data_IF_672966939794
#
_entry.id   IF_672966939794
#
_cell.length_a   1.000
_cell.length_b   1.000
_cell.length_c   1.000
_cell.angle_alpha   90.00
_cell.angle_beta   90.00
_cell.angle_gamma   90.00
#
_symmetry.space_group_name_H-M   'P 1'
#
loop_
_entity.id
_entity.type
_entity.pdbx_description
1 polymer ?
#
# COMPACT_ATOMS: atom_id res chain seq x y z
N UNK A 1 17.83 41.83 -20.43
CA UNK A 1 16.92 40.92 -20.18
C UNK A 1 17.38 39.90 -20.72
N UNK A 2 17.09 39.18 -19.82
CA UNK A 2 17.84 37.50 -19.52
C UNK A 2 16.27 36.76 -19.96
N UNK A 3 16.36 35.69 -21.27
CA UNK A 3 14.82 34.82 -21.78
C UNK A 3 15.47 33.70 -21.22
N UNK A 4 14.42 33.62 -20.27
CA UNK A 4 14.33 31.96 -19.24
C UNK A 4 13.51 31.45 -20.29
N UNK A 5 14.61 30.18 -20.58
CA UNK A 5 13.78 29.42 -21.91
C UNK A 5 13.18 28.37 -20.84
N UNK A 6 11.52 28.41 -21.29
CA UNK A 6 10.97 27.41 -20.29
C UNK A 6 11.20 26.22 -21.14
N UNK A 7 12.00 25.12 -20.43
CA UNK A 7 12.09 23.58 -20.79
C UNK A 7 10.77 23.50 -21.02
N UNK A 8 10.60 22.73 -21.86
CA UNK A 8 9.15 21.83 -22.23
C UNK A 8 9.26 20.72 -21.41
N UNK A 9 8.01 20.26 -20.48
CA UNK A 9 8.03 18.89 -19.89
C UNK A 9 7.42 17.93 -20.32
N UNK A 10 7.68 18.05 -22.12
CA UNK A 10 7.89 17.05 -22.90
C UNK A 10 9.04 15.68 -22.97
N UNK A 11 9.68 15.54 -22.29
CA UNK A 11 10.80 14.98 -21.97
C UNK A 11 10.60 13.14 -21.64
N UNK A 12 9.64 13.29 -20.73
CA UNK A 12 8.92 11.94 -20.17
C UNK A 12 8.80 11.25 -21.18
N UNK A 13 9.54 10.11 -21.76
CA UNK A 13 8.89 8.76 -22.66
C UNK A 13 8.22 7.74 -22.01
N UNK A 14 7.13 7.94 -22.26
CA UNK A 14 6.22 6.61 -21.56
C UNK A 14 6.48 5.29 -22.16
N UNK A 15 7.53 5.59 -23.30
CA UNK A 15 8.25 4.17 -24.09
C UNK A 15 8.63 3.23 -23.23
N UNK A 16 9.24 3.25 -21.93
CA UNK A 16 9.94 2.62 -20.67
C UNK A 16 9.08 1.57 -19.80
N UNK A 17 8.04 1.82 -20.30
CA UNK A 17 6.82 1.12 -19.18
C UNK A 17 7.44 -0.52 -19.19
N UNK A 18 8.00 -1.22 -18.86
CA UNK A 18 8.53 -2.27 -18.86
C UNK A 18 7.17 -3.23 -18.50
N UNK A 19 6.45 -4.06 -19.73
CA UNK A 19 5.38 -4.72 -19.83
C UNK A 19 5.75 -5.41 -18.26
N UNK A 20 5.10 -5.69 -17.82
CA UNK A 20 4.34 -6.97 -16.65
C UNK A 20 4.61 -7.97 -16.72
N UNK A 21 5.05 -8.71 -16.43
CA UNK A 21 5.39 -10.07 -16.75
C UNK A 21 4.08 -10.64 -16.98
N UNK A 22 3.25 -11.52 -17.89
CA UNK A 22 2.61 -12.39 -18.30
C UNK A 22 1.65 -12.55 -16.84
N UNK A 23 0.15 -12.50 -17.05
CA UNK A 23 -0.77 -12.34 -15.86
C UNK A 23 -0.53 -14.33 -15.28
N UNK A 24 -0.09 -14.74 -14.05
CA UNK A 24 -0.70 -15.76 -13.61
C UNK A 24 -2.07 -15.57 -13.43
N UNK A 25 -2.74 -16.60 -13.31
CA UNK A 25 -4.11 -17.11 -13.28
C UNK A 25 -4.53 -16.90 -11.97
N UNK A 26 -4.64 -15.54 -11.14
CA UNK A 26 -5.71 -15.47 -10.69
C UNK A 26 -5.25 -13.45 -10.31
N UNK A 27 -6.33 -13.41 -9.45
CA UNK A 27 -6.25 -11.30 -8.92
C UNK A 27 -5.57 -11.64 -8.00
N UNK A 28 -4.48 -10.29 -8.27
CA UNK A 28 -3.83 -10.01 -7.16
C UNK A 28 -3.62 -8.70 -6.46
N UNK A 29 -4.20 -8.32 -5.44
CA UNK A 29 -4.34 -7.37 -4.63
C UNK A 29 -2.82 -7.11 -3.52
N UNK A 30 -2.24 -5.78 -3.78
CA UNK A 30 -1.41 -5.18 -2.78
C UNK A 30 -2.57 -4.32 -2.02
N UNK A 31 -2.57 -4.52 -0.63
CA UNK A 31 -3.11 -3.51 0.31
C UNK A 31 -1.67 -2.85 0.97
N UNK A 32 -1.68 -1.49 0.74
CA UNK A 32 -0.55 -0.61 1.58
C UNK A 32 -1.30 0.08 2.71
N UNK A 33 -0.73 0.05 3.66
CA UNK A 33 -0.80 1.15 4.80
C UNK A 33 -0.34 2.09 5.28
N UNK A 34 -0.09 3.62 4.33
CA UNK A 34 1.08 4.23 4.30
C UNK A 34 1.51 4.81 6.04
N UNK A 35 3.05 4.81 6.31
CA UNK A 35 3.27 5.51 7.21
C UNK A 35 4.64 6.37 7.08
N UNK A 36 5.24 7.19 7.39
CA UNK A 36 6.19 8.35 7.58
C UNK A 36 7.35 7.50 7.68
N UNK A 37 7.67 6.23 8.73
CA UNK A 37 8.62 5.86 9.64
C UNK A 37 8.66 4.62 8.80
N UNK A 38 7.64 3.72 8.39
CA UNK A 38 7.43 2.64 8.33
C UNK A 38 5.65 2.57 7.96
N UNK A 39 5.54 1.95 6.43
CA UNK A 39 4.62 1.38 5.44
C UNK A 39 4.34 0.20 5.23
N UNK A 40 3.49 -0.19 5.68
CA UNK A 40 3.47 -2.00 5.83
C UNK A 40 2.70 -1.79 4.23
N UNK A 41 2.80 -3.85 3.96
CA UNK A 41 2.62 -3.79 3.05
C UNK A 41 2.12 -5.75 2.67
N UNK A 42 1.11 -5.65 2.40
CA UNK A 42 0.44 -6.91 1.75
C UNK A 42 -0.10 -7.48 1.06
N UNK A 43 -0.04 -8.35 0.25
CA UNK A 43 -0.64 -9.12 -0.79
C UNK A 43 -1.01 -10.34 -0.89
N UNK A 44 -2.05 -10.58 -1.55
CA UNK A 44 -2.98 -11.52 -1.57
C UNK A 44 -3.55 -12.19 -2.68
N UNK A 45 -3.92 -13.07 -3.08
CA UNK A 45 -3.92 -13.69 -4.15
C UNK A 45 -5.40 -14.60 -4.19
N UNK A 46 -5.94 -14.47 -5.37
CA UNK A 46 -7.18 -15.68 -5.63
C UNK A 46 -7.00 -16.57 -6.44
N UNK A 47 -7.35 -17.58 -5.62
CA UNK A 47 -7.41 -19.12 -6.25
C UNK A 47 -8.33 -19.84 -5.78
N UNK A 48 -9.22 -20.55 -6.55
CA UNK A 48 -9.79 -20.99 -6.89
C UNK A 48 -11.16 -20.90 -6.50
N UNK A 49 -11.14 -19.76 -6.39
CA UNK A 49 -12.63 -18.78 -5.19
C UNK A 49 -12.01 -17.85 -3.77
N UNK A 50 -10.96 -18.43 -3.57
CA UNK A 50 -10.48 -18.39 -2.30
C UNK A 50 -9.09 -17.21 -1.97
N UNK A 51 -9.22 -16.37 -1.66
CA UNK A 51 -7.93 -15.73 -1.08
C UNK A 51 -6.79 -16.21 -0.05
N UNK A 52 -5.72 -16.50 -0.87
CA UNK A 52 -4.66 -16.39 -0.02
C UNK A 52 -3.49 -15.70 -0.06
N UNK A 53 -2.23 -15.73 1.40
CA UNK A 53 -1.33 -15.09 1.64
C UNK A 53 -0.68 -15.48 0.22
N UNK A 54 -0.18 -14.36 -0.13
CA UNK A 54 1.12 -14.03 -0.87
C UNK A 54 2.62 -13.76 -0.18
N UNK A 55 2.37 -12.66 0.38
CA UNK A 55 3.34 -11.65 0.99
C UNK A 55 3.03 -10.63 1.73
N UNK A 56 4.06 -10.43 2.93
CA UNK A 56 3.15 -9.44 3.75
C UNK A 56 4.98 -8.60 4.09
N UNK A 57 5.12 -7.45 4.82
CA UNK A 57 5.60 -7.03 5.29
C UNK A 57 6.05 -5.32 5.55
N UNK A 58 6.87 -5.00 6.25
CA UNK A 58 7.09 -3.28 6.10
C UNK A 58 8.59 -3.08 5.41
N UNK A 59 7.64 -1.91 5.11
CA UNK A 59 8.91 -1.09 4.26
C UNK A 59 9.86 0.04 5.74
N UNK A 60 10.76 -0.22 6.24
CA UNK A 60 11.11 0.52 7.55
C UNK A 60 11.84 1.34 6.68
N UNK A 61 11.83 2.87 7.19
CA UNK A 61 12.88 3.92 6.26
C UNK A 61 13.63 3.98 7.75
N UNK A 62 15.42 3.70 7.74
CA UNK A 62 16.35 3.83 8.43
C UNK A 62 16.17 4.97 9.39
N UNK A 63 16.46 4.74 10.71
CA UNK A 63 16.62 5.86 11.68
C UNK A 63 18.12 7.06 11.20
N UNK A 64 18.59 6.89 10.22
CA UNK A 64 19.57 7.13 9.74
C UNK A 64 18.96 8.65 8.49
N UNK A 65 18.12 8.11 7.70
CA UNK A 65 17.95 8.98 6.66
C UNK A 65 17.43 10.30 7.54
N UNK A 66 18.36 11.18 6.99
CA UNK A 66 18.03 12.55 7.75
C UNK A 66 17.17 13.37 7.12
N UNK A 67 16.66 13.15 6.34
CA UNK A 67 15.64 14.20 5.37
C UNK A 67 14.27 13.55 5.29
N UNK A 68 13.15 14.21 5.26
CA UNK A 68 11.86 13.48 4.75
C UNK A 68 11.50 13.08 3.65
N UNK A 69 12.77 13.98 2.35
CA UNK A 69 12.81 13.66 0.98
C UNK A 69 13.18 12.57 1.03
N UNK A 70 14.61 11.71 1.68
CA UNK A 70 15.12 10.48 1.30
C UNK A 70 13.90 9.64 1.95
N UNK A 71 13.09 9.96 3.04
CA UNK A 71 12.43 8.67 3.56
C UNK A 71 11.47 8.27 2.22
N UNK A 72 10.59 9.65 1.81
CA UNK A 72 9.74 9.64 0.52
C UNK A 72 10.14 8.84 -0.41
N UNK A 73 11.66 9.00 -0.95
CA UNK A 73 11.79 8.34 -1.73
C UNK A 73 12.50 6.81 -1.51
N UNK A 74 13.00 6.05 -0.18
CA UNK A 74 12.52 4.77 -0.06
C UNK A 74 11.03 4.36 0.07
N UNK A 75 10.29 5.22 0.34
CA UNK A 75 8.80 4.72 0.01
C UNK A 75 8.49 4.09 -0.95
N UNK A 76 8.58 5.53 -1.88
CA UNK A 76 8.15 5.15 -3.18
C UNK A 76 8.96 4.13 -4.24
N UNK A 77 10.32 3.96 -3.81
CA UNK A 77 11.48 3.13 -4.87
C UNK A 77 10.97 1.44 -4.00
N UNK A 78 11.06 1.27 -3.01
CA UNK A 78 10.75 0.09 -2.47
C UNK A 78 8.95 0.08 -2.75
N UNK A 79 8.04 0.80 -2.70
CA UNK A 79 6.45 0.00 -3.04
C UNK A 79 6.82 -0.21 -4.58
N UNK A 80 7.16 0.56 -5.53
CA UNK A 80 7.73 0.17 -6.75
C UNK A 80 8.30 -0.85 -7.41
N UNK A 81 9.49 -1.62 -6.34
CA UNK A 81 10.02 -3.16 -6.47
C UNK A 81 9.48 -3.52 -6.26
N UNK A 82 7.94 -3.73 -4.90
CA UNK A 82 7.30 -4.58 -4.51
C UNK A 82 5.97 -4.67 -5.21
N UNK A 83 5.33 -3.94 -6.09
CA UNK A 83 4.61 -3.98 -7.12
C UNK A 83 5.41 -4.63 -8.81
N UNK A 84 6.62 -4.50 -8.95
CA UNK A 84 7.42 -5.19 -9.93
C UNK A 84 7.23 -6.53 -9.93
N UNK A 85 7.81 -7.19 -8.15
CA UNK A 85 8.04 -8.16 -8.14
C UNK A 85 6.56 -9.18 -7.65
N UNK A 86 5.72 -8.43 -7.42
CA UNK A 86 4.40 -9.09 -7.10
C UNK A 86 3.48 -9.20 -8.18
N UNK A 87 3.58 -8.23 -9.27
CA UNK A 87 2.87 -7.93 -10.21
C UNK A 87 1.20 -7.90 -9.84
N UNK A 88 0.53 -7.02 -8.95
CA UNK A 88 -1.01 -7.03 -8.13
C UNK A 88 -1.53 -6.56 -9.87
N UNK A 89 -2.72 -6.55 -9.67
CA UNK A 89 -3.68 -6.30 -10.77
C UNK A 89 -4.62 -4.96 -10.23
N UNK A 90 -4.28 -5.24 -8.94
CA UNK A 90 -5.28 -3.95 -7.72
C UNK A 90 -4.58 -3.73 -6.71
N UNK A 91 -4.47 -2.41 -6.76
CA UNK A 91 -3.72 -1.75 -5.26
C UNK A 91 -4.90 -1.15 -4.21
N UNK A 92 -5.11 -1.48 -3.48
CA UNK A 92 -6.16 -1.31 -1.72
C UNK A 92 -4.79 -0.12 -1.52
N UNK A 93 -5.26 0.76 -0.52
CA UNK A 93 -4.72 1.64 0.19
C UNK A 93 -5.62 2.13 1.18
N UNK A 94 -4.89 2.81 2.74
CA UNK A 94 -5.66 3.25 3.68
C UNK A 94 -5.71 4.79 3.36
N UNK A 95 -7.63 5.23 4.13
CA UNK A 95 -7.23 6.51 3.48
C UNK A 95 -6.87 7.20 5.42
N UNK A 96 -6.05 8.56 4.75
CA UNK A 96 -5.49 9.15 5.73
C UNK A 96 -6.53 10.28 6.46
N UNK A 97 -6.85 10.42 7.51
CA UNK A 97 -7.98 10.78 8.19
C UNK A 97 -6.52 12.23 8.97
N UNK A 98 -6.89 13.36 9.30
CA UNK A 98 -6.29 14.55 9.67
C UNK A 98 -6.86 14.22 11.73
N UNK A 99 -5.88 13.44 11.88
CA UNK A 99 -5.98 13.91 13.82
C UNK A 99 -5.52 15.02 14.65
N UNK A 100 -5.01 15.10 15.63
CA UNK A 100 -5.04 16.12 16.41
C UNK A 100 -3.75 16.97 16.03
N UNK A 101 -2.50 16.39 15.67
CA UNK A 101 -1.62 16.66 15.56
C UNK A 101 -1.20 16.98 14.36
N UNK A 102 -0.92 18.39 13.51
CA UNK A 102 -1.12 18.60 12.06
C UNK A 102 0.52 18.39 11.38
N UNK A 103 1.34 18.21 12.45
CA UNK A 103 2.68 18.24 11.47
C UNK A 103 2.89 16.37 11.21
N UNK A 104 2.09 15.72 12.09
CA UNK A 104 2.20 13.65 12.05
C UNK A 104 1.17 14.02 10.86
N UNK A 105 0.15 14.67 10.92
CA UNK A 105 -0.32 14.28 9.47
C UNK A 105 -0.30 14.49 8.27
N UNK A 106 0.55 16.16 8.24
CA UNK A 106 1.38 16.21 6.98
C UNK A 106 2.27 15.21 6.37
N UNK A 107 3.29 14.63 7.66
CA UNK A 107 4.29 13.85 6.90
C UNK A 107 3.29 12.40 6.68
N UNK A 108 2.24 11.72 7.53
CA UNK A 108 1.66 10.83 6.96
C UNK A 108 0.65 11.07 5.40
N UNK A 109 0.60 12.35 5.17
CA UNK A 109 0.13 12.67 4.13
C UNK A 109 1.00 12.69 2.66
N UNK A 110 2.18 13.16 3.16
CA UNK A 110 3.00 13.03 2.50
C UNK A 110 3.83 11.66 1.71
N UNK A 111 3.87 11.17 3.21
CA UNK A 111 4.10 9.10 2.78
C UNK A 111 3.40 8.80 2.09
N UNK A 112 2.00 9.28 1.85
CA UNK A 112 0.82 8.60 1.33
C UNK A 112 0.72 8.77 -0.35
N UNK A 113 1.61 10.21 -0.26
CA UNK A 113 1.34 11.02 -1.51
C UNK A 113 2.68 9.87 -2.72
N UNK A 114 3.66 9.81 -1.77
CA UNK A 114 5.03 8.97 -2.46
C UNK A 114 4.54 7.39 -2.88
N UNK A 115 3.72 6.46 -2.02
CA UNK A 115 3.03 5.33 -2.07
C UNK A 115 2.12 5.27 -3.45
N UNK A 116 1.30 6.71 -3.23
CA UNK A 116 0.59 6.58 -4.61
C UNK A 116 1.12 7.00 -6.40
N UNK A 117 2.54 7.51 -5.95
CA UNK A 117 3.34 7.73 -6.93
C UNK A 117 4.02 6.74 -7.26
N UNK A 118 4.16 5.63 -6.60
CA UNK A 118 4.87 4.66 -6.89
C UNK A 118 3.83 3.71 -7.85
N UNK A 119 2.47 3.80 -7.13
CA UNK A 119 1.69 2.84 -8.21
C UNK A 119 1.99 3.35 -9.74
N UNK A 120 2.18 2.07 -10.89
CA UNK A 120 2.25 3.00 -12.58
C UNK A 120 1.01 3.00 -12.91
N UNK A 121 0.89 4.06 -14.07
CA UNK A 121 -0.37 4.42 -14.50
C UNK A 121 -0.70 2.94 -15.08
N UNK A 122 -1.94 3.24 -14.36
CA UNK A 122 -3.22 2.16 -15.58
C UNK A 122 -3.17 0.83 -14.65
N UNK A 123 -2.63 0.50 -13.62
CA UNK A 123 -3.07 -0.06 -12.43
C UNK A 123 -3.96 0.53 -11.22
N UNK A 124 -5.57 0.22 -10.96
CA UNK A 124 -5.98 1.14 -10.40
C UNK A 124 -5.71 0.84 -8.63
N UNK A 125 -6.65 1.79 -8.54
CA UNK A 125 -6.41 2.15 -6.81
C UNK A 125 -7.35 2.27 -6.06
N UNK A 126 -7.89 1.48 -5.22
CA UNK A 126 -8.89 1.56 -4.14
C UNK A 126 -8.77 2.19 -2.63
N UNK A 127 -9.88 2.94 -2.29
CA UNK A 127 -8.92 3.36 -0.70
C UNK A 127 -10.04 3.58 0.43
N UNK A 128 -9.76 2.84 1.33
CA UNK A 128 -10.41 2.52 2.18
C UNK A 128 -10.85 2.88 3.52
N UNK A 129 -11.60 3.82 4.24
CA UNK A 129 -11.19 4.44 5.28
C UNK A 129 -11.35 3.21 6.57
N UNK A 130 -10.37 3.26 7.65
CA UNK A 130 -10.08 3.13 8.68
C UNK A 130 -11.14 2.41 9.34
N UNK A 131 -12.36 2.58 9.45
CA UNK A 131 -13.59 2.10 10.04
C UNK A 131 -14.21 1.06 8.85
N UNK A 132 -14.59 1.05 7.52
CA UNK A 132 -14.48 0.56 6.70
C UNK A 132 -13.52 -1.07 6.83
N UNK A 133 -12.47 -0.59 6.60
CA UNK A 133 -11.80 -1.96 6.90
C UNK A 133 -11.97 -2.84 8.23
N UNK A 134 -12.44 -1.99 9.04
CA UNK A 134 -12.78 -2.96 10.42
C UNK A 134 -14.14 -3.91 10.06
N UNK A 135 -14.91 -2.93 10.04
CA UNK A 135 -16.02 -3.44 9.50
C UNK A 135 -16.63 -4.61 8.55
N UNK A 136 -15.27 -4.94 7.76
CA UNK A 136 -15.24 -5.23 6.47
C UNK A 136 -14.60 -7.08 7.26
N UNK A 137 -13.28 -7.17 8.20
CA UNK A 137 -12.77 -7.88 8.57
C UNK A 137 -13.57 -8.82 10.11
N UNK A 138 -14.01 -7.53 11.09
CA UNK A 138 -15.04 -8.36 12.25
C UNK A 138 -16.13 -7.87 12.45
N UNK A 139 -16.92 -7.37 11.34
CA UNK A 139 -18.23 -6.77 11.17
C UNK A 139 -18.65 -5.77 12.47
N UNK A 140 -17.25 -5.21 13.00
CA UNK A 140 -17.38 -4.04 14.01
C UNK A 140 -16.43 -2.97 13.32
N UNK A 141 -16.69 -1.50 12.94
CA UNK A 141 -15.92 -0.50 12.90
C UNK A 141 -15.33 0.38 14.10
N UNK A 142 -15.68 -0.09 15.23
CA UNK A 142 -14.87 0.29 16.37
C UNK A 142 -14.37 -0.80 16.89
N UNK A 143 -13.80 -1.82 16.62
CA UNK A 143 -12.93 -3.23 16.70
C UNK A 143 -11.38 -2.40 17.22
N UNK A 144 -10.76 -3.32 17.90
CA UNK A 144 -9.52 -3.12 18.39
C UNK A 144 -8.65 -3.50 17.46
N UNK A 145 -7.30 -2.96 17.42
CA UNK A 145 -6.34 -3.55 16.13
C UNK A 145 -6.00 -5.36 16.62
N UNK A 146 -5.70 -5.51 18.25
CA UNK A 146 -5.71 -6.49 18.23
C UNK A 146 -6.71 -7.57 17.43
N UNK A 147 -7.95 -6.96 17.33
CA UNK A 147 -9.13 -8.40 16.79
C UNK A 147 -9.01 -8.11 15.46
N UNK A 148 -8.49 -7.17 14.67
CA UNK A 148 -8.38 -7.28 13.26
C UNK A 148 -6.99 -8.24 13.19
N UNK A 149 -6.16 -7.77 13.68
CA UNK A 149 -4.10 -8.35 13.24
C UNK A 149 -5.12 -10.38 13.94
N UNK A 150 -5.65 -10.23 14.86
CA UNK A 150 -6.14 -11.68 14.91
C UNK A 150 -6.87 -12.54 13.63
N UNK A 151 -8.07 -11.94 13.16
CA UNK A 151 -8.61 -12.14 12.04
C UNK A 151 -8.04 -12.57 10.64
N UNK A 152 -7.02 -11.38 10.51
CA UNK A 152 -5.66 -11.39 9.54
C UNK A 152 -5.01 -13.15 9.88
N UNK A 153 -4.43 -13.26 10.84
CA UNK A 153 -3.73 -14.61 11.52
C UNK A 153 -4.54 -15.65 10.73
N UNK A 154 -6.10 -15.52 11.57
CA UNK A 154 -7.19 -16.95 11.31
C UNK A 154 -7.27 -16.90 9.31
N UNK A 155 -7.59 -15.90 8.75
CA UNK A 155 -8.19 -16.00 7.71
C UNK A 155 -7.04 -16.68 7.05
N UNK A 156 -5.63 -16.51 7.17
CA UNK A 156 -4.73 -17.07 6.00
C UNK A 156 -3.84 -18.12 6.79
N UNK A 157 -4.40 -18.56 8.01
CA UNK A 157 -3.43 -19.38 9.01
C UNK A 157 -2.12 -19.32 9.39
N UNK A 158 -1.84 -17.87 9.51
CA UNK A 158 -0.13 -17.15 9.38
C UNK A 158 0.44 -17.69 10.84
N UNK A 159 1.11 -18.17 10.16
CA UNK A 159 2.50 -18.68 11.86
C UNK A 159 3.58 -17.76 12.23
N UNK A 160 4.02 -17.61 13.24
CA UNK A 160 4.78 -16.80 13.21
C UNK A 160 4.76 -14.92 12.94
N UNK A 161 5.70 -14.26 13.65
CA UNK A 161 5.54 -13.11 13.81
C UNK A 161 4.77 -12.02 12.42
N UNK A 162 4.39 -11.62 12.55
CA UNK A 162 3.43 -10.19 12.20
C UNK A 162 3.46 -9.15 12.70
N UNK A 163 4.30 -8.18 12.07
CA UNK A 163 4.30 -6.88 12.14
C UNK A 163 2.24 -6.10 12.52
N UNK A 164 2.30 -4.97 13.38
CA UNK A 164 1.40 -3.91 13.02
C UNK A 164 1.22 -3.94 11.67
N UNK A 165 1.74 -2.81 11.11
CA UNK A 165 2.08 -2.51 9.76
C UNK A 165 1.63 -3.26 8.50
N UNK A 166 2.18 -4.63 8.88
CA UNK A 166 2.14 -5.42 7.31
C UNK A 166 0.63 -5.91 7.88
N UNK A 167 0.19 -5.90 9.18
CA UNK A 167 -1.27 -6.80 9.62
C UNK A 167 -2.41 -5.69 9.18
N UNK A 168 -2.14 -4.18 9.37
CA UNK A 168 -3.12 -3.27 8.96
C UNK A 168 -2.86 -3.11 7.32
N UNK A 169 -2.06 -3.57 6.69
CA UNK A 169 -1.80 -3.50 5.13
C UNK A 169 -2.56 -4.77 4.54
N UNK A 170 -2.36 -6.10 5.08
CA UNK A 170 -3.66 -7.24 5.01
C UNK A 170 -4.89 -6.70 4.70
N UNK A 171 -4.92 -6.45 6.14
CA UNK A 171 -6.36 -5.72 6.28
C UNK A 171 -7.13 -4.73 5.45
N UNK A 172 -6.22 -3.70 4.49
CA UNK A 172 -6.58 -3.33 3.63
C UNK A 172 -6.93 -4.14 2.85
N UNK A 173 -6.45 -5.04 1.85
CA UNK A 173 -6.14 -5.90 0.99
C UNK A 173 -7.86 -7.35 1.20
N UNK A 174 -7.56 -7.38 2.45
CA UNK A 174 -8.92 -8.29 2.99
C UNK A 174 -9.98 -7.02 2.42
N UNK A 175 -10.49 -6.22 3.10
CA UNK A 175 -11.13 -5.30 3.01
C UNK A 175 -11.75 -4.83 1.22
N UNK A 176 -10.69 -4.91 0.45
CA UNK A 176 -11.06 -4.61 -1.08
C UNK A 176 -11.49 -6.12 -1.72
N UNK A 177 -10.99 -6.82 -1.29
CA UNK A 177 -11.16 -8.23 -1.61
C UNK A 177 -12.59 -8.52 -1.63
N UNK A 178 -13.42 -7.72 -0.12
CA UNK A 178 -14.98 -8.53 0.25
C UNK A 178 -15.62 -7.17 -0.56
N UNK A 179 -14.95 -6.59 -0.93
CA UNK A 179 -15.89 -5.39 -2.20
C UNK A 179 -16.19 -6.29 -3.43
N UNK A 180 -15.10 -7.07 -3.65
CA UNK A 180 -15.36 -7.34 -5.12
C UNK A 180 -16.15 -8.49 -5.75
N UNK A 181 -17.09 -8.67 -4.62
CA UNK A 181 -17.96 -10.14 -4.45
C UNK A 181 -19.77 -9.57 -4.94
#
# INVERSE_FOLDING_TARGET
MSRYRTRSWRAFDPGAVRTLPARAAGTRILGIDPGSRRTGYGVIERRGGDWVHVAHGCVTVAATAESLSERLRVIFESLRELIATHCPEEVAIERVFVNRNVDSALKLGQARGAALCAVPKGLPVFEYAPRAIKLALVGSGAAEKAQVAHMIRTIFALQGRLSPDASDALAVAVCHAHSLR
#
